data_IF_885304922199
#
_entry.id   IF_885304922199
#
_cell.length_a   1.000
_cell.length_b   1.000
_cell.length_c   1.000
_cell.angle_alpha   90.00
_cell.angle_beta   90.00
_cell.angle_gamma   90.00
#
_symmetry.space_group_name_H-M   'P 1'
#
loop_
_entity.id
_entity.type
_entity.pdbx_description
1 polymer ?
#
# COMPACT_ATOMS: atom_id res chain seq x y z
N UNK A 1 -10.00 25.22 26.65
CA UNK A 1 -8.98 25.63 26.24
C UNK A 1 -8.17 23.85 26.49
N UNK A 2 -8.33 22.97 25.90
CA UNK A 2 -7.03 22.19 26.20
C UNK A 2 -6.00 22.14 25.03
N UNK A 3 -5.55 22.89 24.20
CA UNK A 3 -4.43 23.43 23.61
C UNK A 3 -3.50 24.39 24.55
N UNK A 4 -3.05 24.77 25.40
CA UNK A 4 -2.52 25.43 26.13
C UNK A 4 -1.12 25.04 25.41
N UNK A 5 -0.34 26.62 25.85
CA UNK A 5 1.11 26.58 25.10
C UNK A 5 1.79 25.44 24.90
N UNK A 6 2.29 24.72 23.49
CA UNK A 6 2.34 23.44 23.42
C UNK A 6 3.73 23.01 23.79
N UNK A 7 4.67 24.58 23.49
CA UNK A 7 6.02 24.64 23.89
C UNK A 7 6.46 24.49 24.95
N UNK A 8 5.22 25.55 26.14
CA UNK A 8 5.71 25.56 27.70
C UNK A 8 5.41 24.26 28.26
N UNK A 9 4.62 23.55 27.96
CA UNK A 9 4.17 22.42 28.38
C UNK A 9 5.50 21.22 27.88
N UNK A 10 6.01 21.75 26.95
CA UNK A 10 6.86 20.54 26.17
C UNK A 10 8.29 20.89 27.07
N UNK A 11 8.69 21.94 26.98
CA UNK A 11 9.81 22.40 27.98
C UNK A 11 9.85 22.28 29.32
N UNK A 12 8.87 22.77 30.01
CA UNK A 12 8.92 22.96 31.99
C UNK A 12 7.93 21.69 32.27
N UNK A 13 6.99 20.72 31.78
CA UNK A 13 6.42 19.77 32.37
C UNK A 13 6.50 18.73 31.79
N UNK A 14 6.45 18.06 30.72
CA UNK A 14 7.16 16.60 29.91
C UNK A 14 8.27 16.03 31.31
N UNK A 15 7.82 15.08 32.09
CA UNK A 15 9.00 14.15 32.42
C UNK A 15 8.75 12.63 32.15
N UNK A 16 9.82 11.84 32.27
CA UNK A 16 9.82 10.19 31.85
C UNK A 16 8.33 9.75 32.67
N UNK A 17 7.59 8.98 31.70
CA UNK A 17 6.13 8.23 32.40
C UNK A 17 5.45 9.23 31.74
N UNK A 18 5.08 10.85 31.56
CA UNK A 18 4.10 11.29 30.59
C UNK A 18 3.00 10.81 29.82
N UNK A 19 2.14 10.68 29.56
CA UNK A 19 1.67 9.78 28.43
C UNK A 19 0.95 11.25 27.40
N UNK A 20 1.21 10.98 26.15
CA UNK A 20 1.32 12.49 25.33
C UNK A 20 -0.05 11.66 24.24
N UNK A 21 -0.83 12.54 24.24
CA UNK A 21 -1.97 12.07 22.99
C UNK A 21 -1.54 12.68 21.53
N UNK A 22 -0.61 12.26 20.86
CA UNK A 22 -0.75 12.63 19.80
C UNK A 22 -1.92 12.40 18.62
N UNK A 23 -1.01 13.14 17.36
CA UNK A 23 -2.29 12.80 16.37
C UNK A 23 -1.94 11.53 15.75
N UNK A 24 -2.46 11.07 15.02
CA UNK A 24 -1.69 10.00 14.30
C UNK A 24 -0.80 10.20 13.26
N UNK A 25 0.28 9.99 12.31
CA UNK A 25 1.24 10.15 11.87
C UNK A 25 1.66 8.83 10.84
N UNK A 26 2.40 9.36 9.88
CA UNK A 26 2.64 8.41 9.05
C UNK A 26 3.62 7.30 9.00
N UNK A 27 3.18 6.16 8.77
CA UNK A 27 3.61 4.92 9.47
C UNK A 27 2.83 3.97 10.62
N UNK A 28 2.00 4.76 11.33
CA UNK A 28 1.16 4.02 12.50
C UNK A 28 0.45 3.02 11.44
N UNK A 29 0.10 1.94 12.29
CA UNK A 29 -0.52 0.91 12.31
C UNK A 29 -2.29 1.23 12.52
N UNK A 30 -2.76 0.81 11.89
CA UNK A 30 -4.62 1.25 11.79
C UNK A 30 -5.65 -0.07 11.15
N UNK A 31 -6.48 -0.42 11.81
CA UNK A 31 -7.08 -1.50 11.30
C UNK A 31 -7.86 -1.03 10.50
N UNK A 32 -8.57 -1.45 9.28
CA UNK A 32 -9.01 -0.88 8.38
C UNK A 32 -10.63 -2.05 8.12
N UNK A 33 -12.01 -1.95 7.80
CA UNK A 33 -12.84 -2.81 7.43
C UNK A 33 -13.91 -2.65 6.64
N UNK A 34 -14.59 -2.88 6.01
CA UNK A 34 -15.59 -3.01 5.53
C UNK A 34 -17.00 -3.39 6.21
N UNK A 35 -18.40 -2.86 6.32
CA UNK A 35 -19.62 -3.68 6.70
C UNK A 35 -20.29 -4.22 5.64
N UNK A 36 -20.63 -5.46 5.93
CA UNK A 36 -20.67 -6.15 6.89
C UNK A 36 -19.22 -7.17 6.91
N UNK A 37 -18.66 -7.01 7.58
CA UNK A 37 -17.67 -8.01 8.15
C UNK A 37 -17.92 -9.71 8.02
N UNK A 38 -18.10 -10.16 6.71
CA UNK A 38 -18.51 -11.53 6.81
C UNK A 38 -16.95 -12.77 7.01
N UNK A 39 -16.00 -12.24 6.68
CA UNK A 39 -14.87 -12.87 6.72
C UNK A 39 -13.55 -12.31 7.80
N UNK A 40 -12.73 -13.16 8.25
CA UNK A 40 -11.52 -12.43 8.64
C UNK A 40 -10.91 -11.07 8.27
N UNK A 41 -10.99 -11.83 6.81
CA UNK A 41 -10.22 -10.76 6.02
C UNK A 41 -10.72 -9.65 5.70
N UNK A 42 -12.55 -9.18 5.89
CA UNK A 42 -12.98 -7.58 5.92
C UNK A 42 -12.54 -7.07 7.03
N UNK A 43 -11.34 -7.46 7.91
CA UNK A 43 -10.88 -6.11 8.53
C UNK A 43 -9.74 -6.48 8.70
N UNK A 44 -8.16 -5.43 8.63
CA UNK A 44 -6.78 -5.80 8.14
C UNK A 44 -6.28 -4.69 8.79
N UNK A 45 -4.96 -4.80 9.32
CA UNK A 45 -4.09 -3.57 9.07
C UNK A 45 -3.02 -2.95 8.35
N UNK A 46 -3.19 -1.53 8.35
CA UNK A 46 -2.95 -0.74 7.20
C UNK A 46 -2.19 0.22 7.87
N UNK A 47 -0.95 0.36 7.27
CA UNK A 47 0.22 1.41 7.35
C UNK A 47 -0.54 2.53 7.06
N UNK A 48 -0.45 3.54 7.76
CA UNK A 48 -1.03 5.05 7.40
C UNK A 48 -0.05 5.94 6.48
N UNK A 49 -0.93 6.85 5.71
CA UNK A 49 0.22 7.84 5.11
C UNK A 49 -1.26 9.17 5.24
N UNK A 50 -0.56 10.00 5.74
CA UNK A 50 -1.81 11.01 5.67
C UNK A 50 -1.86 11.93 4.68
N UNK A 51 -3.03 11.96 4.04
CA UNK A 51 -2.87 12.84 2.90
C UNK A 51 -4.29 14.21 3.04
N UNK A 52 -3.83 15.35 2.35
CA UNK A 52 -5.05 16.28 2.85
C UNK A 52 -6.81 16.39 2.14
N UNK A 53 -6.63 15.02 1.32
CA UNK A 53 -8.10 14.84 0.66
C UNK A 53 -9.10 14.42 2.00
N UNK A 54 -10.04 14.12 2.09
CA UNK A 54 -11.46 13.85 3.01
C UNK A 54 -11.46 12.25 2.48
N UNK A 55 -11.08 11.44 1.52
CA UNK A 55 -11.36 10.04 1.48
C UNK A 55 -10.02 8.94 2.01
N UNK A 56 -10.72 7.86 2.20
CA UNK A 56 -9.58 7.06 2.58
C UNK A 56 -9.44 6.34 1.36
N UNK A 57 -7.97 5.87 1.40
CA UNK A 57 -7.39 5.88 0.13
C UNK A 57 -6.70 4.43 0.54
N UNK A 58 -7.07 3.05 -0.49
CA UNK A 58 -5.66 2.30 -0.32
C UNK A 58 -5.61 1.54 -1.61
N UNK A 59 -5.11 0.75 -1.95
CA UNK A 59 -4.60 -0.43 -3.01
C UNK A 59 -5.75 -0.59 -3.85
N UNK A 60 -5.93 -1.20 -4.84
CA UNK A 60 -7.50 -1.36 -5.34
C UNK A 60 -7.13 -3.25 -5.70
N UNK A 61 -5.79 -3.51 -5.63
CA UNK A 61 -5.41 -4.71 -5.51
C UNK A 61 -6.27 -6.04 -3.94
N UNK A 62 -6.07 -4.71 -2.90
CA UNK A 62 -6.70 -4.60 -1.84
C UNK A 62 -8.57 -4.95 -1.71
N UNK A 63 -9.19 -4.66 -2.88
CA UNK A 63 -10.54 -4.30 -2.76
C UNK A 63 -11.62 -6.04 -2.64
N UNK A 64 -10.78 -6.95 -3.37
CA UNK A 64 -12.09 -7.86 -2.99
C UNK A 64 -11.86 -8.47 -1.52
N UNK A 65 -10.79 -8.76 -0.80
CA UNK A 65 -10.84 -8.78 0.55
C UNK A 65 -12.17 -8.25 1.24
N UNK A 66 -12.21 -6.62 0.85
CA UNK A 66 -13.16 -5.98 1.57
C UNK A 66 -15.01 -5.92 0.69
N UNK A 67 -14.75 -6.61 -0.25
CA UNK A 67 -15.73 -6.39 -1.51
C UNK A 67 -16.16 -5.04 -1.27
N UNK A 68 -15.52 -4.40 -2.07
CA UNK A 68 -15.19 -3.02 -2.06
C UNK A 68 -15.38 -2.31 -3.44
N UNK A 69 -16.37 -1.35 -4.03
CA UNK A 69 -16.31 -0.92 -5.23
C UNK A 69 -16.59 0.43 -5.21
N UNK A 70 -15.66 1.10 -5.38
CA UNK A 70 -15.38 2.84 -5.07
C UNK A 70 -16.64 3.80 -5.66
N UNK A 71 -17.62 3.29 -5.80
CA UNK A 71 -19.01 4.07 -6.43
C UNK A 71 -19.67 5.01 -5.04
N UNK A 72 -19.00 4.68 -4.18
CA UNK A 72 -19.36 5.71 -2.72
C UNK A 72 -19.35 4.95 -1.15
N UNK A 73 -18.99 3.71 -1.25
CA UNK A 73 -18.44 3.16 -0.31
C UNK A 73 -17.72 4.13 0.85
N UNK A 74 -18.33 3.81 2.13
CA UNK A 74 -18.15 4.21 3.55
C UNK A 74 -16.97 2.69 4.48
N UNK A 75 -16.14 3.32 4.74
CA UNK A 75 -14.95 2.25 5.92
C UNK A 75 -14.87 2.82 6.73
N UNK A 76 -14.47 1.72 7.81
CA UNK A 76 -14.24 2.20 9.13
C UNK A 76 -12.74 2.07 9.38
N UNK A 77 -12.37 3.28 10.40
CA UNK A 77 -11.26 3.00 10.59
C UNK A 77 -10.65 2.73 12.42
N UNK A 78 -9.95 1.73 12.87
CA UNK A 78 -9.71 1.78 14.26
C UNK A 78 -7.77 2.13 14.66
N UNK A 79 -7.87 2.75 15.24
CA UNK A 79 -6.79 2.93 15.77
C UNK A 79 -6.14 2.12 17.14
N UNK A 80 -5.35 1.16 17.25
CA UNK A 80 -5.42 0.45 18.30
C UNK A 80 -4.26 1.55 19.58
N UNK A 81 -4.86 1.81 20.53
CA UNK A 81 -4.16 2.44 21.49
C UNK A 81 -3.16 1.62 22.18
N UNK A 82 -2.96 0.57 22.76
CA UNK A 82 -1.99 0.02 23.32
C UNK A 82 -0.91 -0.71 22.36
N UNK A 83 0.53 -0.45 22.74
CA UNK A 83 1.30 -1.26 21.48
C UNK A 83 1.56 -2.40 21.61
N UNK A 84 1.34 -3.71 22.59
CA UNK A 84 0.64 -4.49 22.14
C UNK A 84 -0.42 -5.05 20.99
N UNK A 85 -1.87 -4.37 20.85
CA UNK A 85 -2.16 -4.76 20.32
C UNK A 85 -1.78 -3.71 18.76
N UNK A 86 -0.86 -2.36 18.86
CA UNK A 86 -0.08 -2.57 17.51
C UNK A 86 0.62 -3.35 16.92
N UNK A 87 1.49 -4.64 17.90
CA UNK A 87 2.30 -5.35 17.41
C UNK A 87 1.41 -6.50 16.55
N UNK A 88 -0.03 -6.82 17.23
CA UNK A 88 -0.56 -7.92 16.68
C UNK A 88 -1.85 -7.30 15.52
N UNK A 89 -1.60 -6.57 15.63
CA UNK A 89 -2.42 -5.99 13.99
C UNK A 89 -1.56 -6.12 12.75
N UNK A 90 0.22 -5.61 13.40
CA UNK A 90 1.16 -5.51 12.15
C UNK A 90 1.60 -6.96 12.12
N UNK A 91 1.51 -7.83 13.22
CA UNK A 91 2.38 -9.34 12.95
C UNK A 91 1.00 -10.08 12.45
N UNK A 92 -0.33 -10.05 12.81
CA UNK A 92 -1.35 -11.10 12.92
C UNK A 92 -2.77 -10.52 11.64
N UNK A 93 -2.66 -8.84 11.28
CA UNK A 93 -3.74 -8.49 10.91
C UNK A 93 -3.21 -7.78 9.33
N UNK A 94 -1.70 -7.74 9.26
CA UNK A 94 -1.34 -6.96 8.16
C UNK A 94 -1.73 -7.76 6.78
N UNK A 95 -1.72 -6.79 6.00
CA UNK A 95 -1.95 -7.43 4.53
C UNK A 95 -1.30 -7.42 4.21
N UNK A 96 0.37 -7.67 4.11
CA UNK A 96 0.94 -8.80 3.76
C UNK A 96 1.13 -10.13 4.41
N UNK A 97 0.15 -10.52 5.46
CA UNK A 97 0.39 -11.48 6.33
C UNK A 97 -1.43 -12.43 5.60
N UNK A 98 -2.18 -11.40 5.27
CA UNK A 98 -3.47 -11.88 4.57
C UNK A 98 -3.29 -11.88 3.18
N UNK A 99 -2.47 -11.85 2.37
CA UNK A 99 -2.42 -12.26 0.76
C UNK A 99 -3.81 -13.48 -0.23
N UNK A 100 -3.72 -13.94 0.86
CA UNK A 100 -4.20 -16.13 0.77
C UNK A 100 -5.59 -15.89 1.49
N UNK A 101 -6.51 -16.66 1.08
CA UNK A 101 -7.49 -17.13 1.96
C UNK A 101 -7.22 -18.33 2.62
N UNK A 102 -7.72 -18.19 4.06
CA UNK A 102 -7.80 -19.37 4.65
C UNK A 102 -8.67 -20.61 4.49
N UNK A 103 -9.53 -20.14 3.12
CA UNK A 103 -10.33 -21.18 3.00
C UNK A 103 -10.25 -22.16 2.08
N UNK A 104 -9.68 -21.60 0.85
CA UNK A 104 -8.86 -22.47 0.15
C UNK A 104 -7.76 -22.30 -0.83
N UNK A 105 -7.15 -21.33 -0.04
CA UNK A 105 -5.06 -21.39 -0.15
C UNK A 105 -5.44 -20.37 -1.67
N UNK A 106 -6.45 -19.58 -1.91
CA UNK A 106 -6.18 -18.79 -3.51
C UNK A 106 -5.93 -17.19 -2.83
N UNK A 107 -5.43 -16.99 -3.88
CA UNK A 107 -4.34 -15.36 -3.52
C UNK A 107 -5.69 -14.58 -3.90
N UNK A 108 -5.84 -13.83 -2.84
CA UNK A 108 -7.41 -13.03 -2.11
C UNK A 108 -6.79 -11.62 -2.71
N UNK A 109 -5.66 -11.18 -2.54
CA UNK A 109 -5.17 -9.89 -2.96
C UNK A 109 -4.07 -10.05 -4.11
N UNK A 110 -4.73 -9.54 -5.43
CA UNK A 110 -4.12 -9.99 -6.71
C UNK A 110 -4.35 -8.55 -7.54
N UNK A 111 -3.51 -8.73 -8.59
CA UNK A 111 -3.71 -7.40 -9.34
C UNK A 111 -5.53 -7.70 -10.05
N UNK A 112 -5.74 -6.29 -10.64
CA UNK A 112 -7.28 -6.58 -10.82
C UNK A 112 -7.60 -5.34 -11.94
N UNK A 113 -8.48 -5.39 -13.12
CA UNK A 113 -8.86 -4.93 -13.54
C UNK A 113 -8.01 -3.87 -15.07
N UNK A 114 -7.04 -2.98 -14.92
CA UNK A 114 -6.32 -2.14 -15.73
C UNK A 114 -4.99 -3.14 -15.29
N UNK A 115 -4.57 -3.27 -14.22
CA UNK A 115 -3.43 -4.13 -13.71
C UNK A 115 -3.34 -5.33 -15.14
N UNK A 116 -4.20 -5.96 -14.95
CA UNK A 116 -4.66 -7.13 -15.58
C UNK A 116 -4.63 -6.88 -17.40
N UNK A 117 -5.62 -5.99 -17.52
CA UNK A 117 -5.45 -5.55 -19.03
C UNK A 117 -4.02 -5.06 -19.61
N UNK A 118 -3.47 -3.94 -18.51
CA UNK A 118 -1.71 -3.72 -18.83
C UNK A 118 -0.87 -4.71 -19.12
N UNK A 119 -0.84 -5.54 -18.19
CA UNK A 119 -0.04 -6.99 -18.16
C UNK A 119 -0.24 -7.45 -19.32
N UNK A 120 -1.47 -7.82 -19.94
CA UNK A 120 -1.41 -8.64 -20.89
C UNK A 120 -1.05 -7.74 -22.26
N UNK A 121 -1.75 -6.32 -22.24
CA UNK A 121 -0.83 -5.65 -23.72
C UNK A 121 0.32 -5.22 -23.57
N UNK A 122 1.23 -5.32 -22.39
CA UNK A 122 2.46 -4.61 -22.87
C UNK A 122 3.30 -6.38 -22.56
N UNK A 123 2.66 -7.43 -22.10
CA UNK A 123 3.45 -8.67 -22.58
C UNK A 123 3.13 -9.61 -23.90
N UNK A 124 2.34 -8.96 -24.90
CA UNK A 124 2.35 -9.34 -25.87
C UNK A 124 3.49 -9.77 -26.93
N UNK A 125 3.99 -10.16 -27.75
CA UNK A 125 4.66 -10.55 -28.54
C UNK A 125 5.44 -9.86 -29.65
N UNK A 126 4.17 -8.41 -29.91
CA UNK A 126 4.45 -7.68 -31.01
C UNK A 126 4.76 -6.62 -30.10
N UNK A 127 4.80 -5.97 -28.84
CA UNK A 127 5.33 -5.04 -27.90
C UNK A 127 6.87 -5.05 -27.60
N UNK A 128 7.70 -4.19 -28.64
CA UNK A 128 8.24 -3.36 -28.31
C UNK A 128 9.02 -2.46 -27.77
N UNK A 129 10.15 -1.88 -26.79
CA UNK A 129 10.17 -0.51 -26.60
C UNK A 129 11.27 -0.10 -27.26
N UNK A 130 11.71 1.00 -27.41
CA UNK A 130 13.14 1.84 -27.18
C UNK A 130 13.43 2.03 -26.05
N UNK A 131 14.75 2.31 -25.93
CA UNK A 131 15.60 2.91 -24.93
C UNK A 131 15.04 3.78 -23.62
N UNK A 132 13.95 5.07 -24.57
CA UNK A 132 13.64 6.18 -23.82
C UNK A 132 12.30 5.35 -22.94
N UNK A 133 11.33 4.34 -23.73
CA UNK A 133 10.29 4.03 -23.22
C UNK A 133 10.31 2.50 -22.26
N UNK A 134 11.60 1.96 -22.42
CA UNK A 134 11.87 1.07 -21.47
C UNK A 134 12.38 1.87 -20.15
N UNK A 135 12.99 2.56 -20.27
CA UNK A 135 13.93 3.78 -18.98
C UNK A 135 12.77 4.18 -18.40
N UNK A 136 11.70 4.76 -19.18
CA UNK A 136 10.53 5.46 -18.41
C UNK A 136 9.77 4.65 -17.51
N UNK A 137 9.48 3.42 -17.90
CA UNK A 137 8.52 2.42 -17.41
C UNK A 137 9.66 1.98 -16.17
N UNK A 138 10.52 1.80 -16.03
CA UNK A 138 11.70 0.96 -15.15
C UNK A 138 11.40 2.14 -14.13
N UNK A 139 11.50 3.30 -14.44
CA UNK A 139 11.66 4.47 -13.41
C UNK A 139 10.54 4.63 -12.60
N UNK A 140 9.55 4.78 -13.51
CA UNK A 140 7.84 4.43 -13.16
C UNK A 140 7.76 3.51 -12.05
N UNK A 141 8.72 2.38 -12.15
CA UNK A 141 7.97 0.97 -11.57
C UNK A 141 9.16 1.19 -10.12
N UNK A 142 10.32 1.93 -10.01
CA UNK A 142 10.47 1.63 -8.95
C UNK A 142 10.08 2.88 -7.94
N UNK A 143 10.33 2.43 -6.79
CA UNK A 143 9.92 3.29 -5.24
C UNK A 143 10.98 4.16 -4.98
N UNK A 144 12.25 4.44 -5.60
CA UNK A 144 13.51 5.38 -5.34
C UNK A 144 14.21 5.49 -4.13
N UNK A 145 14.15 3.87 -3.91
CA UNK A 145 15.00 3.19 -2.81
C UNK A 145 16.15 2.53 -3.53
N UNK A 146 17.35 3.26 -3.30
CA UNK A 146 18.54 3.22 -3.64
C UNK A 146 18.94 1.59 -4.29
N UNK A 147 17.95 1.04 -4.86
CA UNK A 147 18.65 -0.36 -5.79
C UNK A 147 19.59 -0.20 -7.32
N UNK A 148 20.72 -0.59 -7.23
CA UNK A 148 21.44 -0.26 -8.27
C UNK A 148 20.88 -0.99 -9.35
N UNK A 149 19.97 -0.75 -10.29
CA UNK A 149 19.08 -1.39 -11.37
C UNK A 149 20.29 -2.09 -12.46
N UNK A 150 20.53 -2.84 -12.31
CA UNK A 150 21.11 -4.13 -13.33
C UNK A 150 20.47 -3.72 -14.73
N UNK A 151 20.31 -2.75 -15.68
CA UNK A 151 20.08 -2.57 -16.90
C UNK A 151 19.85 -3.91 -18.10
N UNK A 152 19.12 -4.83 -18.43
CA UNK A 152 18.77 -6.01 -19.30
C UNK A 152 19.17 -5.46 -20.75
N UNK A 153 20.00 -6.81 -20.82
CA UNK A 153 20.38 -6.39 -22.65
C UNK A 153 19.14 -6.66 -23.23
N UNK A 154 19.02 -5.91 -24.66
CA UNK A 154 17.82 -5.74 -25.34
C UNK A 154 17.95 -7.07 -26.21
N UNK A 155 17.05 -7.32 -26.23
CA UNK A 155 16.38 -8.28 -27.02
C UNK A 155 16.88 -8.42 -28.89
N UNK A 156 16.57 -7.50 -29.38
CA UNK A 156 17.35 -6.86 -30.14
C UNK A 156 18.31 -5.74 -30.58
N UNK A 157 19.07 -5.84 -30.98
CA UNK A 157 20.54 -5.36 -30.91
C UNK A 157 20.38 -4.06 -32.56
N UNK A 158 20.58 -4.66 -33.73
CA UNK A 158 20.31 -3.99 -35.20
C UNK A 158 18.95 -4.49 -35.67
N UNK A 159 18.08 -3.34 -36.60
CA UNK A 159 19.28 -2.23 -36.73
C UNK A 159 18.83 -1.19 -35.46
N UNK A 160 18.11 -1.53 -34.49
CA UNK A 160 17.66 -0.24 -33.38
C UNK A 160 17.96 -1.45 -32.24
N UNK A 161 18.31 -0.62 -30.83
CA UNK A 161 17.78 -1.85 -29.43
C UNK A 161 16.94 -1.69 -29.02
N UNK A 162 15.92 -3.23 -29.12
CA UNK A 162 15.10 -2.62 -28.44
C UNK A 162 14.80 -3.87 -27.37
N UNK A 163 13.66 -3.18 -26.35
CA UNK A 163 13.36 -4.68 -25.35
C UNK A 163 11.84 -4.75 -25.44
N UNK A 164 11.84 -6.39 -25.44
CA UNK A 164 10.13 -6.68 -25.64
C UNK A 164 9.56 -6.51 -24.09
N UNK A 165 8.49 -6.44 -24.32
CA UNK A 165 7.53 -5.34 -22.80
C UNK A 165 7.41 -7.25 -22.09
N UNK A 166 8.36 -8.24 -22.28
CA UNK A 166 8.03 -9.45 -21.44
C UNK A 166 9.48 -9.07 -20.86
N UNK A 167 10.65 -8.15 -21.25
CA UNK A 167 11.44 -8.33 -20.64
C UNK A 167 11.29 -7.01 -19.28
#
# INVERSE_FOLDING_TARGET
>A
MRFGNRENLALNELVPGCTVERHLCDGDWVLFNRQPSLHRVSIMAHRVRVHKHRTLRFNECVCAPYNADFDGDEMNLHVPQTEEARAEASELMSVLHNLITPKSGEPLVAATQDFVTCAHLLTRRDVFLDSAQFAQLVCASDDARNVCMEWPHPCILKPMRLWSGKQ
#
